data_IF_909051362003
#
_entry.id   IF_909051362003
#
_cell.length_a   1.000
_cell.length_b   1.000
_cell.length_c   1.000
_cell.angle_alpha   90.00
_cell.angle_beta   90.00
_cell.angle_gamma   90.00
#
_symmetry.space_group_name_H-M   'P 1'
#
loop_
_entity.id
_entity.type
_entity.pdbx_description
1 polymer ?
#
# COMPACT_ATOMS: atom_id res chain seq x y z
N UNK A 1 -16.79 5.88 1.68
CA UNK A 1 -15.56 6.21 1.35
C UNK A 1 -14.83 7.01 2.60
N UNK A 2 -13.99 6.30 2.84
CA UNK A 2 -13.33 7.30 3.77
C UNK A 2 -11.74 6.50 4.26
N UNK A 3 -10.89 7.78 3.21
CA UNK A 3 -9.49 7.59 3.45
C UNK A 3 -9.18 7.30 4.60
N UNK A 4 -8.22 6.75 5.40
CA UNK A 4 -7.64 6.63 6.79
C UNK A 4 -6.54 7.09 6.65
N UNK A 5 -5.58 8.62 7.28
CA UNK A 5 -4.57 8.74 7.40
C UNK A 5 -3.87 7.54 8.29
N UNK A 6 -2.41 6.98 8.14
CA UNK A 6 -2.27 5.88 9.57
C UNK A 6 -1.05 6.81 9.77
N UNK A 7 -1.32 6.82 11.33
CA UNK A 7 0.10 6.90 12.08
C UNK A 7 1.34 6.21 11.36
N UNK A 8 2.38 6.71 11.90
CA UNK A 8 3.63 6.62 11.09
C UNK A 8 4.26 4.88 12.36
N UNK A 9 3.67 5.39 13.31
CA UNK A 9 3.91 4.16 14.41
C UNK A 9 2.89 2.88 13.89
N UNK A 10 1.84 3.30 12.90
CA UNK A 10 1.30 1.64 12.70
C UNK A 10 1.81 1.36 11.53
N UNK A 11 2.39 2.10 10.31
CA UNK A 11 2.98 1.85 8.88
C UNK A 11 3.56 0.21 8.75
N UNK A 12 4.39 -0.15 9.64
CA UNK A 12 5.07 -1.45 9.62
C UNK A 12 4.42 -2.83 9.97
N UNK A 13 3.28 -2.37 11.08
CA UNK A 13 2.16 -3.53 11.22
C UNK A 13 1.17 -3.03 10.21
N UNK A 14 0.44 -2.62 9.60
CA UNK A 14 -0.33 -2.54 8.31
C UNK A 14 0.45 -3.12 7.41
N UNK A 15 1.64 -2.76 6.68
CA UNK A 15 1.73 -3.19 5.62
C UNK A 15 2.25 -5.05 6.00
N UNK A 16 2.46 -5.60 7.51
CA UNK A 16 2.24 -6.62 7.55
C UNK A 16 1.27 -7.68 7.46
N UNK A 17 0.08 -6.73 7.79
CA UNK A 17 -1.37 -7.31 7.99
C UNK A 17 -1.80 -7.25 6.47
N UNK A 18 -1.45 -6.33 5.45
CA UNK A 18 -2.11 -6.53 4.09
C UNK A 18 -1.26 -7.61 3.62
N UNK A 19 0.25 -7.95 3.57
CA UNK A 19 0.96 -9.07 2.63
C UNK A 19 0.42 -10.51 3.22
N UNK A 20 -0.14 -10.53 4.45
CA UNK A 20 -0.65 -11.82 5.21
C UNK A 20 -2.23 -11.89 4.24
N UNK A 21 -2.91 -11.31 3.84
CA UNK A 21 -4.18 -11.71 2.97
C UNK A 21 -4.01 -11.25 1.88
N UNK A 22 -2.82 -11.96 1.26
CA UNK A 22 -2.63 -11.23 -0.30
C UNK A 22 -3.06 -12.23 -1.51
N UNK A 23 -2.95 -13.35 -1.01
CA UNK A 23 -3.38 -14.52 -2.03
C UNK A 23 -4.23 -14.53 -3.05
N UNK A 24 -3.98 -14.47 -4.39
CA UNK A 24 -4.89 -14.16 -5.04
C UNK A 24 -5.49 -12.88 -5.88
N UNK A 25 -4.78 -11.92 -4.73
CA UNK A 25 -5.28 -10.24 -5.34
C UNK A 25 -3.90 -9.46 -6.22
N UNK A 26 -4.85 -8.95 -7.03
CA UNK A 26 -4.08 -7.92 -8.26
C UNK A 26 -4.13 -6.62 -7.74
N UNK A 27 -3.13 -6.01 -8.09
CA UNK A 27 -2.85 -4.26 -8.01
C UNK A 27 -2.96 -3.91 -8.97
N UNK A 28 -3.74 -2.32 -9.48
CA UNK A 28 -2.66 -1.25 -10.10
C UNK A 28 -1.93 -0.17 -9.32
N UNK A 29 -0.85 0.47 -9.94
CA UNK A 29 0.04 1.34 -9.33
C UNK A 29 -0.03 2.21 -10.04
N UNK A 30 -0.93 3.75 -9.54
CA UNK A 30 -1.04 5.01 -10.00
C UNK A 30 -0.03 5.83 -9.59
N UNK A 31 0.79 6.83 -10.01
CA UNK A 31 1.67 7.46 -9.98
C UNK A 31 1.29 9.16 -10.53
N UNK A 32 0.90 9.53 -9.48
CA UNK A 32 0.09 11.33 -9.58
C UNK A 32 1.79 12.48 -8.81
N UNK A 33 2.02 12.90 -9.79
CA UNK A 33 2.84 14.66 -9.95
C UNK A 33 2.61 14.99 -10.01
N UNK A 34 3.29 16.55 -9.93
CA UNK A 34 2.82 17.59 -10.29
C UNK A 34 3.39 18.00 -11.94
N UNK A 35 4.48 16.87 -12.25
CA UNK A 35 5.00 17.49 -13.25
C UNK A 35 4.53 16.49 -14.68
N UNK A 36 4.03 15.35 -13.99
CA UNK A 36 4.29 14.39 -15.41
C UNK A 36 2.57 14.13 -15.08
N UNK A 37 1.41 14.06 -14.61
CA UNK A 37 0.22 14.18 -14.12
C UNK A 37 0.24 12.64 -13.76
N UNK A 38 -0.77 11.71 -14.21
CA UNK A 38 -0.91 10.53 -13.58
C UNK A 38 -0.21 9.55 -14.54
N UNK A 39 0.57 8.60 -14.10
CA UNK A 39 1.01 7.36 -14.96
C UNK A 39 0.45 5.81 -14.43
N UNK A 40 0.15 5.38 -15.16
CA UNK A 40 0.48 3.81 -14.78
C UNK A 40 1.20 3.33 -14.51
N UNK A 41 1.89 2.63 -13.49
CA UNK A 41 3.57 2.10 -13.57
C UNK A 41 2.94 0.37 -13.49
N UNK A 42 2.02 0.06 -12.70
CA UNK A 42 1.49 -1.12 -12.63
C UNK A 42 0.03 -1.68 -12.95
N UNK A 43 -0.74 -2.40 -13.97
CA UNK A 43 -1.57 -2.39 -14.10
C UNK A 43 -2.30 -4.33 -14.10
N UNK A 44 -3.09 -4.03 -12.44
CA UNK A 44 -3.40 -5.37 -12.52
C UNK A 44 -2.76 -6.62 -12.10
N UNK A 45 -1.42 -6.20 -11.59
CA UNK A 45 -0.28 -7.13 -11.73
C UNK A 45 -0.53 -7.94 -10.19
N UNK A 46 -0.51 -9.46 -9.88
CA UNK A 46 -0.62 -10.25 -9.21
C UNK A 46 0.49 -9.56 -7.48
N UNK A 47 -0.13 -8.67 -6.76
CA UNK A 47 0.18 -8.47 -5.57
C UNK A 47 1.25 -9.19 -4.51
N UNK A 48 2.34 -9.49 -4.18
CA UNK A 48 3.31 -10.31 -3.57
C UNK A 48 3.45 -10.02 -2.24
N UNK A 49 3.64 -9.09 -2.19
CA UNK A 49 3.91 -7.96 -0.85
C UNK A 49 4.10 -6.75 -0.59
N UNK A 50 3.47 -5.87 0.92
CA UNK A 50 3.64 -5.09 0.82
C UNK A 50 4.58 -4.77 2.28
N UNK A 51 5.44 -3.90 2.43
CA UNK A 51 6.52 -3.78 3.69
C UNK A 51 7.12 -2.48 3.77
N UNK A 52 7.01 -2.08 5.08
CA UNK A 52 7.79 -0.72 5.27
C UNK A 52 9.18 -1.34 5.90
N UNK A 53 10.17 -0.62 6.09
CA UNK A 53 11.22 -0.80 6.53
C UNK A 53 11.91 0.46 6.67
N UNK A 54 11.77 0.69 8.32
CA UNK A 54 11.85 1.75 8.99
C UNK A 54 13.22 2.45 9.15
N UNK A 55 14.25 1.28 8.56
CA UNK A 55 15.70 1.50 8.95
C UNK A 55 15.88 2.26 7.93
N UNK A 56 16.09 1.71 6.23
CA UNK A 56 15.93 2.50 4.80
C UNK A 56 14.40 3.14 4.73
N UNK A 57 13.53 3.56 5.28
CA UNK A 57 12.53 4.71 5.17
C UNK A 57 12.24 4.32 3.81
N UNK A 58 11.57 3.08 3.81
CA UNK A 58 11.05 2.50 2.22
C UNK A 58 10.43 1.37 2.53
N UNK A 59 8.88 1.82 1.48
CA UNK A 59 7.61 1.39 1.38
C UNK A 59 8.29 0.53 0.20
N UNK A 60 7.99 -0.77 0.52
CA UNK A 60 8.10 -1.59 -1.24
C UNK A 60 6.92 -1.98 -1.58
N UNK A 61 6.51 -1.98 -2.74
CA UNK A 61 5.20 -2.80 -3.26
C UNK A 61 5.89 -3.93 -3.79
N UNK A 62 5.94 -5.35 -3.67
CA UNK A 62 5.94 -6.36 -4.29
C UNK A 62 5.05 -7.07 -5.28
N UNK A 63 5.10 -7.12 -6.89
CA UNK A 63 3.86 -7.34 -7.45
C UNK A 63 5.07 -8.74 -8.76
N UNK A 64 4.07 -9.61 -8.78
CA UNK A 64 4.96 -10.21 -9.95
C UNK A 64 5.95 -9.43 -11.18
N UNK A 65 7.19 -9.62 -11.27
CA UNK A 65 7.66 -8.90 -12.27
C UNK A 65 7.73 -7.61 -11.89
N UNK A 66 7.48 -6.82 -10.75
CA UNK A 66 8.09 -5.51 -10.61
C UNK A 66 8.21 -5.30 -9.16
N UNK A 67 9.04 -4.89 -8.91
CA UNK A 67 9.20 -4.61 -6.80
C UNK A 67 9.05 -2.42 -7.35
N UNK A 68 7.96 -1.82 -6.91
CA UNK A 68 7.89 -0.68 -6.60
C UNK A 68 8.32 -0.34 -5.63
N UNK A 69 9.81 0.72 -5.43
CA UNK A 69 9.89 1.40 -3.73
C UNK A 69 9.04 2.41 -4.11
N UNK A 70 8.79 3.10 -2.63
CA UNK A 70 8.42 4.38 -2.73
C UNK A 70 9.70 4.57 -1.34
N UNK A 71 10.44 5.64 -1.77
CA UNK A 71 11.55 6.21 -1.09
C UNK A 71 11.12 7.41 0.11
N UNK A 72 11.36 7.09 1.30
CA UNK A 72 11.54 8.21 2.10
C UNK A 72 10.03 8.79 2.24
N UNK A 73 8.94 7.78 2.27
CA UNK A 73 7.39 7.90 2.53
C UNK A 73 7.25 9.09 3.81
N UNK A 74 6.36 9.83 3.45
CA UNK A 74 6.26 10.68 4.45
C UNK A 74 4.21 10.87 4.93
N UNK A 75 3.69 10.12 4.14
CA UNK A 75 2.49 9.45 4.45
C UNK A 75 1.79 8.64 4.13
N UNK A 76 0.79 7.52 4.81
CA UNK A 76 0.42 6.70 4.21
C UNK A 76 -0.88 6.74 3.84
N UNK A 77 -2.32 6.41 3.79
CA UNK A 77 -3.48 6.15 4.20
C UNK A 77 -4.07 4.77 3.59
N UNK A 78 -5.14 4.75 3.98
CA UNK A 78 -5.69 3.16 3.58
C UNK A 78 -7.52 3.86 3.43
N UNK A 79 -7.70 3.15 2.10
CA UNK A 79 -9.45 3.26 1.81
C UNK A 79 -9.83 2.05 1.97
N UNK A 80 -10.95 1.72 3.16
CA UNK A 80 -11.17 0.96 3.91
C UNK A 80 -13.09 0.94 3.89
N UNK A 81 -13.18 -0.15 3.12
CA UNK A 81 -15.00 -0.14 3.15
C UNK A 81 -15.68 -1.63 3.99
N UNK A 82 -16.76 -1.61 3.44
CA UNK A 82 -17.33 -2.56 4.77
C UNK A 82 -16.71 -4.01 3.77
N UNK A 83 -16.74 -3.83 2.65
CA UNK A 83 -15.87 -5.13 1.78
C UNK A 83 -14.52 -5.68 2.36
N UNK A 84 -13.48 -4.68 2.39
CA UNK A 84 -12.16 -4.78 3.17
C UNK A 84 -11.32 -3.38 2.76
N UNK A 85 -10.21 -3.82 2.42
CA UNK A 85 -9.55 -2.38 1.89
C UNK A 85 -9.45 -2.56 0.27
N UNK A 86 -9.45 -1.47 -0.23
CA UNK A 86 -9.33 -0.90 -1.74
C UNK A 86 -8.63 -0.32 -2.15
N UNK A 87 -7.75 0.40 -1.37
CA UNK A 87 -6.64 1.40 -2.11
C UNK A 87 -5.80 1.78 -0.66
N UNK A 88 -4.57 1.66 -1.28
CA UNK A 88 -3.32 2.09 -0.14
C UNK A 88 -2.81 3.43 -0.74
N UNK A 89 -2.91 4.54 -0.27
CA UNK A 89 -2.07 6.09 -0.91
C UNK A 89 -0.90 6.23 -0.15
N UNK A 90 0.10 6.28 -1.00
CA UNK A 90 1.77 6.91 -0.31
C UNK A 90 2.11 7.95 -0.96
N UNK A 91 2.34 9.22 -0.24
CA UNK A 91 3.40 10.19 -0.87
C UNK A 91 4.30 10.29 0.20
N UNK A 92 5.56 10.07 -1.20
CA UNK A 92 6.85 10.03 -1.20
C UNK A 92 7.81 11.67 -0.55
N UNK A 93 8.86 11.49 -0.56
CA UNK A 93 9.63 12.59 0.07
C UNK A 93 9.57 13.81 -0.74
N UNK A 94 8.89 13.34 -2.32
CA UNK A 94 8.89 14.37 -3.41
C UNK A 94 7.93 14.63 -3.32
N UNK A 95 6.52 14.48 -2.60
CA UNK A 95 5.02 14.95 -3.30
C UNK A 95 4.51 14.55 -3.79
N UNK A 96 5.01 13.29 -4.20
CA UNK A 96 4.65 12.56 -5.39
C UNK A 96 3.44 11.03 -5.14
N UNK A 97 2.71 11.12 -5.12
CA UNK A 97 1.33 10.11 -4.54
C UNK A 97 1.61 8.71 -5.28
N UNK A 98 1.62 7.84 -4.55
CA UNK A 98 1.51 6.66 -5.36
C UNK A 98 0.01 5.97 -4.81
N UNK A 99 -0.82 5.68 -5.63
CA UNK A 99 -2.27 5.15 -5.11
C UNK A 99 -2.48 3.49 -5.61
N UNK A 100 -2.35 2.83 -4.64
CA UNK A 100 -2.09 1.40 -4.75
C UNK A 100 -4.03 0.77 -4.79
N UNK A 101 -4.68 0.35 -6.30
CA UNK A 101 -5.64 0.16 -5.90
C UNK A 101 -5.63 -1.44 -6.32
N UNK A 102 -6.56 -1.94 -5.24
CA UNK A 102 -6.85 -3.34 -5.17
C UNK A 102 -8.21 -3.97 -6.17
N UNK A 103 -8.06 -4.80 -7.11
CA UNK A 103 -8.58 -5.23 -8.07
C UNK A 103 -10.08 -5.81 -7.22
N UNK A 104 -10.06 -6.30 -6.56
CA UNK A 104 -10.60 -7.27 -5.56
C UNK A 104 -10.68 -6.50 -4.24
N UNK A 105 -11.36 -5.87 -3.47
CA UNK A 105 -11.57 -5.87 -1.75
C UNK A 105 -10.75 -6.83 -1.08
N UNK A 106 -9.41 -6.27 -0.21
CA UNK A 106 -8.75 -7.34 0.53
C UNK A 106 -9.35 -7.32 2.09
N UNK A 107 -10.26 -8.49 2.70
CA UNK A 107 -10.39 -8.13 4.01
C UNK A 107 -9.21 -8.20 5.15
N UNK A 108 -8.80 -7.63 5.30
CA UNK A 108 -7.60 -7.45 6.57
C UNK A 108 -7.32 -8.62 7.81
N UNK A 109 -6.43 -9.50 7.99
CA UNK A 109 -6.65 -9.95 8.92
C UNK A 109 -6.60 -9.31 10.29
N UNK A 110 -7.04 -9.38 11.15
CA UNK A 110 -6.56 -8.90 12.61
C UNK A 110 -5.47 -9.08 13.15
N UNK A 111 -5.29 -7.67 13.44
CA UNK A 111 -3.76 -7.50 13.92
C UNK A 111 -3.62 -8.81 15.26
N UNK A 112 -2.37 -9.03 15.17
CA UNK A 112 -2.03 -9.73 16.30
C UNK A 112 -2.48 -9.69 17.76
N UNK A 113 -2.59 -10.58 18.67
CA UNK A 113 -2.85 -10.20 19.82
C UNK A 113 -1.96 -10.65 20.60
N UNK A 114 -1.29 -10.26 21.36
CA UNK A 114 -0.53 -11.01 22.38
C UNK A 114 -1.43 -12.10 23.44
N UNK A 115 -2.68 -11.57 23.52
CA UNK A 115 -3.35 -12.07 24.60
C UNK A 115 -4.20 -13.62 23.79
N UNK A 116 -4.33 -13.43 22.62
CA UNK A 116 -4.80 -14.46 22.30
C UNK A 116 -4.58 -15.99 22.36
#
# INVERSE_FOLDING_TARGET
MALRMLDRTEWRSFCDRVSRGLVGKRAEIEVLSLSLGSQIEAEWLPLLGLSYDPKSDVVEVALDGLDHLVQRPRELAADVVAAGLVTVEIVDGDGVRQIIKLRDPLMLPRASSPAA
#
